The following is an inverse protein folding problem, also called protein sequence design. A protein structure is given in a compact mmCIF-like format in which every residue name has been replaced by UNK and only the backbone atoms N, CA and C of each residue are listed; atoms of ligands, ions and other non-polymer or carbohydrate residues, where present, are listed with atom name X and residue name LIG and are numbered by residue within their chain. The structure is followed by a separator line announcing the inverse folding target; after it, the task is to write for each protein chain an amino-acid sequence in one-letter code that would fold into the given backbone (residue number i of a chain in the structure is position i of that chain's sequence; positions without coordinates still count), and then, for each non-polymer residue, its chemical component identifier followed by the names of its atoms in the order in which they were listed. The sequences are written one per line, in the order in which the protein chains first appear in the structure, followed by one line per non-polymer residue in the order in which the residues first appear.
data_IF_671849713203
#
_entry.id   IF_671849713203
#
_cell.length_a   1.000
_cell.length_b   1.000
_cell.length_c   1.000
_cell.angle_alpha   90.00
_cell.angle_beta   90.00
_cell.angle_gamma   90.00
#
_symmetry.space_group_name_H-M   'P 1'
#
loop_
_entity.id
_entity.type
_entity.pdbx_description
1 polymer ?
#
# COMPACT_ATOMS: atom_id res chain seq x y z
N UNK A 1 -55.40 0.98 -34.62
CA UNK A 1 -54.06 1.71 -33.41
C UNK A 1 -52.82 1.18 -33.78
N UNK A 2 -52.64 0.25 -35.01
CA UNK A 2 -51.56 0.04 -35.69
C UNK A 2 -50.66 0.56 -36.43
N UNK A 3 -51.11 1.49 -37.35
CA UNK A 3 -50.82 2.19 -38.42
C UNK A 3 -49.80 3.41 -37.61
N UNK A 4 -50.32 4.61 -36.81
CA UNK A 4 -49.24 4.75 -35.97
C UNK A 4 -48.32 4.44 -35.31
N UNK A 5 -47.48 3.34 -35.27
CA UNK A 5 -46.24 3.14 -34.75
C UNK A 5 -45.46 2.62 -36.18
N UNK A 6 -45.89 2.59 -37.48
CA UNK A 6 -44.90 2.07 -38.30
C UNK A 6 -44.28 3.57 -38.96
N UNK A 7 -44.86 4.63 -38.69
CA UNK A 7 -44.79 6.15 -38.98
C UNK A 7 -43.40 6.59 -37.73
N UNK A 8 -43.32 6.14 -36.95
CA UNK A 8 -42.96 6.57 -35.71
C UNK A 8 -41.23 5.49 -35.88
N UNK A 9 -41.85 4.48 -35.95
CA UNK A 9 -40.29 3.90 -36.16
C UNK A 9 -39.75 4.17 -37.67
N UNK A 10 -40.16 4.46 -38.74
CA UNK A 10 -39.49 5.01 -39.89
C UNK A 10 -38.49 6.30 -39.88
N UNK A 11 -39.22 7.28 -39.08
CA UNK A 11 -38.76 8.70 -38.38
C UNK A 11 -37.43 8.33 -37.00
N UNK A 12 -37.46 7.40 -36.65
CA UNK A 12 -36.29 7.24 -35.90
C UNK A 12 -35.39 6.51 -36.76
N UNK A 13 -35.40 5.79 -37.34
CA UNK A 13 -35.14 4.92 -38.24
C UNK A 13 -34.19 5.88 -39.37
N UNK A 14 -35.10 6.98 -39.95
CA UNK A 14 -34.28 7.92 -40.67
C UNK A 14 -33.29 9.01 -39.72
N UNK A 15 -33.43 9.00 -38.59
CA UNK A 15 -33.03 10.24 -37.41
C UNK A 15 -31.79 9.56 -36.80
N UNK A 16 -31.67 8.07 -36.95
CA UNK A 16 -30.16 7.32 -36.84
C UNK A 16 -29.78 7.36 -37.75
N UNK A 17 -29.80 6.97 -39.37
CA UNK A 17 -28.80 7.05 -40.31
C UNK A 17 -28.37 8.37 -40.70
N UNK A 18 -29.11 9.55 -40.27
CA UNK A 18 -28.26 10.72 -40.71
C UNK A 18 -27.10 11.09 -39.27
N UNK A 19 -27.36 10.72 -37.93
CA UNK A 19 -26.35 10.85 -37.40
C UNK A 19 -25.36 10.01 -37.33
N UNK A 20 -25.69 8.72 -38.13
CA UNK A 20 -24.52 8.15 -38.27
C UNK A 20 -23.23 8.52 -39.58
N UNK A 21 -24.43 9.13 -40.53
CA UNK A 21 -23.31 9.78 -41.43
C UNK A 21 -22.87 11.20 -41.19
N UNK A 22 -23.53 12.12 -40.19
CA UNK A 22 -22.75 13.11 -39.21
C UNK A 22 -21.09 12.61 -38.89
N UNK A 23 -21.81 11.25 -38.06
CA UNK A 23 -20.13 11.09 -37.21
C UNK A 23 -19.11 10.40 -38.30
N UNK A 24 -20.00 9.89 -39.28
CA UNK A 24 -18.43 9.85 -39.94
C UNK A 24 -17.92 10.18 -40.86
N UNK A 25 -18.66 11.96 -41.27
CA UNK A 25 -17.84 13.40 -42.15
C UNK A 25 -17.36 13.80 -40.87
N UNK A 26 -16.74 13.73 -39.64
CA UNK A 26 -16.07 14.69 -38.67
C UNK A 26 -14.57 13.63 -38.60
N UNK A 27 -14.39 12.68 -38.89
CA UNK A 27 -13.16 11.98 -38.38
C UNK A 27 -12.26 11.88 -39.94
N UNK A 28 -12.07 12.85 -40.93
CA UNK A 28 -11.30 12.70 -41.36
C UNK A 28 -10.87 14.15 -42.18
N UNK A 29 -9.93 14.69 -41.06
CA UNK A 29 -9.00 15.72 -40.42
C UNK A 29 -7.98 15.13 -39.58
N UNK A 30 -6.68 15.45 -39.62
CA UNK A 30 -5.55 15.69 -40.40
C UNK A 30 -4.43 14.44 -39.79
N UNK A 31 -3.47 13.96 -40.75
CA UNK A 31 -2.36 13.35 -40.50
C UNK A 31 -1.23 14.32 -41.08
N UNK A 32 0.00 14.86 -39.68
CA UNK A 32 0.84 15.07 -40.36
C UNK A 32 2.09 14.41 -39.29
N UNK A 33 2.80 13.88 -40.06
CA UNK A 33 4.38 13.65 -39.55
C UNK A 33 5.45 14.66 -39.61
N UNK A 34 6.49 14.63 -38.65
CA UNK A 34 7.75 14.80 -38.95
C UNK A 34 8.93 14.39 -37.89
N UNK A 35 9.53 13.44 -38.68
CA UNK A 35 11.19 12.96 -37.97
C UNK A 35 11.92 14.04 -38.02
N UNK A 36 13.11 13.80 -37.10
CA UNK A 36 14.25 14.06 -37.12
C UNK A 36 15.10 14.09 -35.63
N UNK A 37 15.85 13.35 -36.07
CA UNK A 37 17.29 12.54 -35.13
C UNK A 37 18.60 13.38 -34.02
N UNK A 38 18.34 12.82 -33.20
CA UNK A 38 20.34 12.91 -32.16
C UNK A 38 20.42 13.42 -31.05
N UNK A 39 20.71 12.80 -30.41
CA UNK A 39 21.44 12.49 -28.98
C UNK A 39 21.79 13.84 -28.24
N UNK A 40 21.34 14.14 -27.28
CA UNK A 40 22.50 14.88 -25.55
C UNK A 40 21.47 14.69 -24.44
N UNK A 41 22.32 13.72 -23.86
CA UNK A 41 21.85 14.09 -22.25
C UNK A 41 20.77 14.46 -21.83
N UNK A 42 19.77 13.79 -20.93
CA UNK A 42 18.34 13.93 -20.57
C UNK A 42 18.55 14.59 -19.37
N UNK A 43 18.99 16.28 -19.32
CA UNK A 43 18.02 16.96 -18.44
C UNK A 43 16.72 16.93 -18.94
N UNK A 44 15.48 16.72 -18.37
CA UNK A 44 14.52 16.97 -18.48
C UNK A 44 14.27 18.06 -18.00
N UNK A 45 14.37 18.81 -19.24
CA UNK A 45 13.69 20.63 -19.32
C UNK A 45 11.99 20.14 -19.71
N UNK A 46 11.57 20.46 -18.46
CA UNK A 46 10.27 20.89 -18.08
C UNK A 46 9.96 21.90 -19.45
N UNK A 47 9.20 21.86 -20.48
CA UNK A 47 8.38 23.07 -20.79
C UNK A 47 7.05 23.72 -20.39
N UNK A 48 7.55 24.63 -19.89
CA UNK A 48 6.82 25.44 -19.77
C UNK A 48 5.42 25.92 -20.83
N UNK A 49 4.28 25.21 -20.52
CA UNK A 49 3.72 25.36 -21.56
C UNK A 49 2.53 24.21 -21.34
N UNK A 50 2.59 23.26 -21.43
CA UNK A 50 1.62 21.77 -21.21
C UNK A 50 1.28 21.42 -19.73
N UNK A 51 0.67 22.55 -19.06
CA UNK A 51 0.18 22.61 -18.09
C UNK A 51 -1.37 21.94 -18.22
N UNK A 52 -1.60 20.56 -18.16
CA UNK A 52 -2.80 20.32 -17.85
C UNK A 52 -3.53 20.95 -17.27
N UNK A 53 -4.71 21.82 -17.26
CA UNK A 53 -5.65 22.80 -17.50
C UNK A 53 -6.05 22.25 -15.11
N UNK A 54 -5.42 22.13 -14.52
CA UNK A 54 -5.61 21.09 -13.48
C UNK A 54 -6.19 22.07 -12.18
N UNK A 55 -6.42 23.50 -12.45
CA UNK A 55 -6.57 24.45 -11.61
C UNK A 55 -6.04 24.77 -10.94
N UNK A 56 -4.67 24.73 -10.64
CA UNK A 56 -3.82 25.22 -9.78
C UNK A 56 -2.81 26.02 -10.50
N UNK A 57 -2.68 27.63 -9.77
CA UNK A 57 -1.58 28.56 -9.96
C UNK A 57 -0.43 27.89 -10.29
N UNK A 58 0.69 28.48 -10.97
CA UNK A 58 1.66 28.43 -10.74
C UNK A 58 2.37 28.55 -9.38
N UNK A 59 2.13 29.32 -8.10
CA UNK A 59 2.55 29.75 -6.87
C UNK A 59 1.97 28.80 -6.05
N UNK A 60 0.82 27.99 -6.48
CA UNK A 60 0.35 26.78 -5.87
C UNK A 60 1.33 25.07 -6.30
N UNK A 61 1.58 25.12 -7.47
CA UNK A 61 2.36 24.45 -8.11
C UNK A 61 3.69 24.28 -7.43
N UNK A 62 4.51 25.80 -7.32
CA UNK A 62 5.76 25.69 -6.65
C UNK A 62 5.94 25.81 -5.00
N UNK A 63 4.85 25.88 -4.69
CA UNK A 63 4.67 25.97 -3.38
C UNK A 63 4.36 24.18 -3.08
N UNK A 64 3.90 23.59 -3.51
CA UNK A 64 4.15 22.00 -2.92
C UNK A 64 5.27 21.05 -3.27
N UNK A 65 5.87 22.17 -5.07
CA UNK A 65 7.45 21.36 -4.91
C UNK A 65 8.41 21.59 -3.69
N UNK A 66 8.10 22.83 -3.54
CA UNK A 66 8.99 23.16 -1.99
C UNK A 66 8.78 22.36 -0.93
N UNK A 67 7.49 22.22 -0.59
CA UNK A 67 7.19 21.23 0.35
C UNK A 67 7.91 20.05 0.24
N UNK A 68 7.54 19.00 -1.02
CA UNK A 68 8.17 17.63 -1.01
C UNK A 68 9.19 17.66 -0.95
N UNK A 69 10.69 18.73 -1.22
CA UNK A 69 11.30 19.01 -0.81
C UNK A 69 12.07 18.75 0.40
N UNK A 70 11.88 19.77 1.17
CA UNK A 70 11.58 19.07 2.29
C UNK A 70 11.21 18.45 3.40
N UNK A 71 9.88 17.76 3.31
CA UNK A 71 9.47 16.64 3.34
C UNK A 71 10.67 15.70 3.03
N UNK A 72 10.92 15.61 1.45
CA UNK A 72 12.44 14.33 1.65
C UNK A 72 13.39 14.51 2.02
N UNK A 73 13.81 15.78 2.36
CA UNK A 73 14.81 15.96 3.51
C UNK A 73 14.70 15.54 5.07
N UNK A 74 13.33 15.50 5.21
CA UNK A 74 12.85 15.64 6.46
C UNK A 74 12.73 14.15 6.89
N UNK A 75 12.49 13.31 5.89
CA UNK A 75 11.89 11.62 6.25
C UNK A 75 12.45 11.13 5.03
N UNK A 76 13.63 10.64 4.96
CA UNK A 76 14.73 10.14 5.03
C UNK A 76 14.03 8.50 4.47
N UNK A 77 13.87 7.47 3.79
CA UNK A 77 14.04 6.36 3.68
C UNK A 77 14.98 5.51 3.23
N UNK A 78 14.86 3.89 3.86
CA UNK A 78 15.56 2.87 3.18
C UNK A 78 14.81 1.92 2.98
N UNK A 79 14.99 1.24 1.85
CA UNK A 79 14.28 0.12 0.95
C UNK A 79 14.61 -1.37 1.86
N UNK A 80 13.48 -2.05 2.14
CA UNK A 80 13.80 -3.30 2.77
C UNK A 80 12.82 -4.68 1.75
N UNK A 81 14.11 -4.88 1.75
CA UNK A 81 13.88 -6.23 1.15
C UNK A 81 13.73 -7.73 2.04
N UNK A 82 12.28 -8.41 1.46
CA UNK A 82 12.95 -9.31 2.31
C UNK A 82 12.81 -10.35 1.37
N UNK A 83 13.79 -11.30 1.40
CA UNK A 83 14.43 -12.28 0.72
C UNK A 83 13.96 -13.83 0.78
N UNK A 84 13.82 -14.73 0.55
CA UNK A 84 13.31 -16.03 0.87
C UNK A 84 14.42 -16.74 -0.05
N UNK A 85 13.06 -17.13 -1.48
CA UNK A 85 13.82 -18.10 -2.41
C UNK A 85 13.82 -17.29 -3.23
N UNK A 86 13.73 -15.92 -4.45
CA UNK A 86 13.27 -15.87 -5.26
C UNK A 86 14.19 -14.54 -5.47
N UNK A 87 16.06 -15.36 -5.82
CA UNK A 87 17.20 -14.23 -6.03
C UNK A 87 16.78 -13.25 -7.50
N UNK A 88 16.29 -14.22 -8.34
CA UNK A 88 15.94 -12.79 -9.37
C UNK A 88 15.27 -11.75 -9.45
N UNK A 89 13.90 -12.06 -8.31
CA UNK A 89 12.72 -11.17 -8.44
C UNK A 89 13.01 -10.12 -7.36
N UNK A 90 14.40 -10.76 -6.31
CA UNK A 90 15.13 -9.66 -5.13
C UNK A 90 16.05 -8.90 -6.12
N UNK A 91 16.84 -9.38 -7.40
CA UNK A 91 17.64 -8.28 -8.29
C UNK A 91 16.86 -7.67 -9.13
N UNK A 92 15.57 -8.05 -9.42
CA UNK A 92 14.65 -7.05 -10.43
C UNK A 92 14.42 -5.79 -9.69
N UNK A 93 14.05 -6.04 -7.93
CA UNK A 93 13.53 -5.30 -7.15
C UNK A 93 14.56 -4.13 -6.97
N UNK A 94 16.18 -4.40 -6.41
CA UNK A 94 16.61 -4.08 -6.01
C UNK A 94 17.35 -2.82 -7.23
N UNK A 95 17.17 -3.24 -8.50
CA UNK A 95 17.34 -2.72 -9.44
C UNK A 95 16.46 -1.25 -9.90
N UNK A 96 15.12 -1.62 -9.64
CA UNK A 96 14.23 -0.46 -9.97
C UNK A 96 14.27 0.19 -9.04
N UNK A 97 14.49 -0.08 -7.33
CA UNK A 97 14.56 0.82 -6.36
C UNK A 97 15.90 1.60 -6.09
N UNK A 98 17.21 0.87 -7.31
CA UNK A 98 18.08 1.79 -7.24
C UNK A 98 17.85 2.88 -8.58
N UNK A 99 17.29 2.48 -9.52
CA UNK A 99 16.80 3.37 -10.70
C UNK A 99 16.01 4.54 -10.26
N UNK A 100 14.77 4.27 -9.25
CA UNK A 100 14.30 5.59 -8.43
C UNK A 100 14.56 6.79 -8.04
N UNK A 101 15.85 6.44 -7.27
CA UNK A 101 16.52 7.54 -6.61
C UNK A 101 15.96 7.81 -5.09
N UNK A 102 14.79 7.26 -4.50
CA UNK A 102 13.87 7.56 -3.50
C UNK A 102 15.09 7.42 -2.53
N UNK A 103 15.39 6.00 -1.91
CA UNK A 103 16.47 5.64 -1.11
C UNK A 103 17.75 6.13 -0.75
N UNK A 104 18.25 6.07 0.32
CA UNK A 104 19.36 6.60 0.97
C UNK A 104 20.44 5.21 1.10
N UNK A 105 19.62 4.05 1.37
CA UNK A 105 20.39 2.94 1.82
C UNK A 105 19.23 1.78 1.03
N UNK A 106 19.69 0.35 0.67
CA UNK A 106 18.65 -0.42 0.59
C UNK A 106 19.20 -1.70 1.13
N UNK A 107 18.55 -2.45 2.28
CA UNK A 107 18.68 -3.79 3.46
C UNK A 107 18.04 -4.83 2.97
N UNK A 108 18.51 -5.62 2.32
CA UNK A 108 18.38 -6.72 1.46
C UNK A 108 18.45 -7.94 2.98
N UNK A 109 17.38 -8.44 3.55
CA UNK A 109 17.07 -9.22 4.61
C UNK A 109 17.09 -10.85 4.16
N UNK A 110 18.11 -11.97 3.71
CA UNK A 110 17.95 -13.07 3.80
C UNK A 110 17.52 -13.52 4.28
N UNK A 111 16.33 -14.00 4.63
CA UNK A 111 15.62 -15.17 5.80
C UNK A 111 16.00 -16.43 5.34
N UNK A 112 16.73 -16.92 4.51
CA UNK A 112 17.41 -18.50 3.75
C UNK A 112 18.25 -18.63 4.32
N UNK A 113 18.24 -19.49 5.35
CA UNK A 113 19.82 -19.95 6.22
C UNK A 113 20.13 -20.80 4.63
N UNK A 114 19.73 -21.51 3.72
CA UNK A 114 20.05 -22.28 2.58
C UNK A 114 20.96 -21.26 1.71
N UNK A 115 20.88 -20.06 1.26
CA UNK A 115 21.18 -19.36 0.42
C UNK A 115 22.17 -18.75 1.27
N UNK A 116 23.49 -17.72 0.74
CA UNK A 116 24.29 -16.72 0.96
C UNK A 116 24.22 -15.56 -0.23
N UNK A 117 23.48 -14.97 0.10
CA UNK A 117 23.28 -13.61 -0.94
C UNK A 117 24.64 -12.82 -0.85
N UNK A 118 25.18 -12.58 -2.24
CA UNK A 118 25.81 -11.40 -2.42
C UNK A 118 25.75 -10.54 -3.38
N UNK A 119 26.44 -9.54 -3.19
CA UNK A 119 26.13 -7.97 -4.38
C UNK A 119 26.28 -8.41 -5.63
N UNK A 120 27.18 -9.38 -5.87
CA UNK A 120 27.44 -9.66 -7.59
C UNK A 120 26.23 -10.45 -8.09
N UNK A 121 24.90 -10.60 -7.32
CA UNK A 121 23.22 -10.99 -7.99
C UNK A 121 23.14 -9.52 -8.68
N UNK A 122 23.70 -8.33 -7.95
CA UNK A 122 23.27 -7.01 -8.46
C UNK A 122 23.90 -6.12 -9.53
N UNK A 123 24.93 -7.01 -9.77
CA UNK A 123 25.63 -6.13 -10.89
C UNK A 123 25.15 -5.72 -12.49
N UNK A 124 24.09 -6.13 -12.41
CA UNK A 124 23.55 -5.97 -13.84
C UNK A 124 23.25 -4.10 -14.37
N UNK A 125 23.29 -3.11 -13.55
CA UNK A 125 23.42 -2.33 -14.10
C UNK A 125 24.49 -1.23 -13.16
N UNK A 126 25.15 -0.35 -14.17
CA UNK A 126 26.59 0.69 -13.45
C UNK A 126 26.19 1.18 -12.59
N UNK A 127 24.98 0.72 -11.44
CA UNK A 127 24.85 1.82 -10.11
C UNK A 127 26.11 1.30 -8.89
N UNK A 128 26.38 2.14 -8.50
CA UNK A 128 27.11 1.87 -6.74
C UNK A 128 26.48 1.13 -6.45
N UNK A 129 26.89 -0.20 -5.89
CA UNK A 129 26.25 -1.21 -4.64
C UNK A 129 26.45 -0.35 -3.52
N UNK A 130 27.08 0.51 -3.11
CA UNK A 130 27.84 1.10 -1.60
C UNK A 130 26.35 1.50 -0.67
N UNK A 131 25.42 1.39 -1.78
CA UNK A 131 23.87 1.83 -0.98
C UNK A 131 23.69 0.66 -0.38
N UNK A 132 23.71 -0.88 -0.41
CA UNK A 132 22.83 -1.91 -0.49
C UNK A 132 23.89 -2.69 0.68
N UNK A 133 23.14 -3.10 1.85
CA UNK A 133 23.39 -4.01 2.98
C UNK A 133 22.75 -4.94 2.97
N UNK A 134 23.64 -5.85 2.90
CA UNK A 134 23.21 -7.48 2.68
C UNK A 134 22.88 -8.17 3.96
N UNK A 135 22.28 -8.90 4.88
CA UNK A 135 22.02 -9.32 5.99
C UNK A 135 21.57 -11.02 5.87
N UNK A 136 22.50 -11.80 5.79
CA UNK A 136 22.18 -13.33 5.39
C UNK A 136 21.61 -13.77 6.71
N UNK A 137 20.30 -13.84 6.83
CA UNK A 137 19.94 -14.77 8.83
C UNK A 137 20.02 -16.26 8.69
N UNK A 138 20.63 -16.55 9.48
CA UNK A 138 20.95 -18.25 10.37
C UNK A 138 19.40 -18.49 10.46
N UNK A 139 18.28 -18.27 10.05
CA UNK A 139 17.34 -18.76 10.52
C UNK A 139 15.91 -17.69 9.64
N UNK A 140 14.93 -18.90 9.59
CA UNK A 140 13.78 -17.70 8.98
C UNK A 140 13.00 -17.34 10.00
N UNK A 141 13.15 -15.81 10.15
CA UNK A 141 12.56 -14.92 11.53
C UNK A 141 11.07 -14.74 10.69
N UNK A 142 10.59 -14.91 9.17
CA UNK A 142 9.13 -14.81 9.03
C UNK A 142 9.23 -13.38 8.64
N UNK A 143 7.69 -12.96 9.63
CA UNK A 143 7.67 -11.15 9.61
C UNK A 143 8.16 -10.50 10.25
N UNK A 144 9.05 -10.72 11.14
CA UNK A 144 9.43 -10.27 12.37
C UNK A 144 11.22 -10.01 11.94
N UNK A 145 11.72 -9.89 10.65
CA UNK A 145 12.90 -9.93 10.00
C UNK A 145 12.38 -8.49 9.13
N UNK A 146 11.38 -8.15 8.82
CA UNK A 146 11.11 -6.67 8.72
C UNK A 146 11.30 -5.48 9.18
N UNK A 147 10.95 -5.88 10.71
CA UNK A 147 10.96 -4.95 11.60
C UNK A 147 12.76 -4.63 12.13
N UNK A 148 12.90 -5.81 12.55
CA UNK A 148 14.44 -6.15 12.14
C UNK A 148 15.21 -4.99 11.30
N UNK A 149 15.26 -4.86 10.57
CA UNK A 149 15.84 -4.62 8.97
C UNK A 149 15.70 -3.24 9.40
N UNK A 150 14.25 -2.67 9.88
CA UNK A 150 13.77 -0.97 9.75
C UNK A 150 14.88 -0.63 10.80
N UNK A 151 14.51 -1.43 12.15
CA UNK A 151 14.81 -0.56 13.40
C UNK A 151 16.65 -0.92 13.25
N UNK A 152 17.21 -1.22 12.40
CA UNK A 152 18.98 -0.99 11.99
C UNK A 152 18.92 -0.44 11.07
N UNK A 153 17.80 0.27 10.31
CA UNK A 153 18.06 1.26 9.04
C UNK A 153 18.82 2.87 9.61
N UNK A 154 19.70 3.40 8.89
CA UNK A 154 19.94 4.89 9.31
C UNK A 154 19.14 5.94 8.94
N UNK A 155 17.87 5.39 8.62
CA UNK A 155 17.05 6.70 8.11
C UNK A 155 15.97 6.74 8.99
N UNK A 156 14.89 7.60 8.67
CA UNK A 156 13.78 8.04 9.40
C UNK A 156 12.33 6.97 9.49
N UNK A 157 12.16 6.44 8.12
CA UNK A 157 11.25 5.63 7.84
C UNK A 157 11.72 4.57 6.94
N UNK A 158 11.33 3.47 6.59
CA UNK A 158 11.63 2.27 5.76
C UNK A 158 10.73 2.30 4.80
N UNK A 159 10.77 1.89 3.56
CA UNK A 159 9.67 1.80 2.90
C UNK A 159 10.26 0.06 2.79
N UNK A 160 8.95 -0.97 2.79
CA UNK A 160 9.18 -2.67 2.42
C UNK A 160 8.31 -3.09 1.82
N UNK A 161 9.07 -4.21 0.97
CA UNK A 161 8.13 -5.04 0.39
C UNK A 161 8.95 -6.89 0.20
N UNK A 162 7.91 -7.71 0.20
CA UNK A 162 8.46 -8.98 -0.32
C UNK A 162 8.77 -9.25 -1.34
N UNK A 163 9.69 -10.59 -1.36
CA UNK A 163 9.80 -11.12 -2.72
C UNK A 163 9.33 -11.76 -3.94
N UNK A 164 8.10 -11.53 -3.79
CA UNK A 164 6.84 -11.50 -4.86
C UNK A 164 6.39 -10.38 -5.18
N UNK A 165 6.01 -9.30 -4.81
CA UNK A 165 5.75 -8.22 -5.31
C UNK A 165 6.37 -7.04 -5.85
N UNK A 166 5.75 -6.72 -7.21
CA UNK A 166 5.69 -5.55 -8.09
C UNK A 166 5.72 -4.49 -7.49
N UNK A 167 6.53 -3.42 -6.87
CA UNK A 167 6.71 -1.86 -6.49
C UNK A 167 6.28 -0.97 -7.38
N UNK A 168 6.47 -1.29 -8.46
CA UNK A 168 6.67 -0.21 -10.17
C UNK A 168 5.61 0.64 -9.95
N UNK A 169 4.44 -0.07 -9.62
CA UNK A 169 3.24 0.57 -9.93
C UNK A 169 2.26 1.75 -8.90
N UNK A 170 2.82 1.67 -7.67
CA UNK A 170 2.62 2.57 -6.40
C UNK A 170 3.56 3.00 -5.27
N UNK A 171 5.03 2.69 -5.86
CA UNK A 171 6.26 3.25 -4.80
C UNK A 171 6.13 4.82 -4.45
N UNK A 172 5.94 5.46 -5.93
CA UNK A 172 5.99 7.23 -5.18
C UNK A 172 4.64 7.69 -5.16
N UNK A 173 3.84 7.45 -5.15
CA UNK A 173 2.39 7.54 -4.79
C UNK A 173 2.42 6.92 -3.01
N UNK A 174 2.95 5.72 -2.65
CA UNK A 174 2.73 5.30 -0.95
C UNK A 174 3.87 5.91 -0.38
N UNK A 175 5.21 6.49 -1.26
CA UNK A 175 5.81 7.53 -0.26
C UNK A 175 5.37 8.93 -0.10
N UNK A 176 4.83 9.40 -1.08
CA UNK A 176 4.46 10.57 -1.41
C UNK A 176 3.19 10.49 -0.20
N UNK A 177 2.24 9.55 0.05
CA UNK A 177 1.00 9.87 1.20
C UNK A 177 1.92 9.47 2.32
N UNK A 178 3.44 8.32 2.52
CA UNK A 178 3.64 8.72 3.92
C UNK A 178 4.51 10.29 4.33
N UNK A 179 4.94 10.64 3.43
CA UNK A 179 5.55 12.07 3.80
C UNK A 179 4.30 12.86 3.93
N UNK A 180 3.32 13.01 3.67
CA UNK A 180 2.28 13.90 3.58
C UNK A 180 1.97 13.46 4.82
N UNK A 181 2.01 12.11 5.59
CA UNK A 181 1.03 11.87 6.93
C UNK A 181 2.48 10.73 7.93
N UNK A 182 3.60 10.87 8.10
CA UNK A 182 4.76 10.17 8.66
C UNK A 182 4.47 9.30 9.64
N UNK A 183 3.07 9.48 10.23
CA UNK A 183 3.20 8.67 11.77
C UNK A 183 1.79 7.87 12.07
N UNK A 184 1.57 7.60 10.60
CA UNK A 184 0.49 6.66 10.74
C UNK A 184 1.67 4.96 9.63
N UNK A 185 0.98 4.12 9.46
CA UNK A 185 1.11 2.83 8.93
C UNK A 185 0.53 3.47 7.20
N UNK A 186 1.40 3.51 6.34
CA UNK A 186 1.28 3.31 4.89
C UNK A 186 1.26 1.96 4.24
N UNK A 187 0.35 1.27 3.62
CA UNK A 187 0.36 -0.18 2.99
C UNK A 187 -0.27 -0.06 2.00
N UNK A 188 -0.19 -1.09 0.64
CA UNK A 188 -0.85 -1.22 -0.31
C UNK A 188 -1.05 -2.97 0.03
N UNK A 189 -2.75 -3.05 -0.73
CA UNK A 189 -3.07 -4.55 -1.04
C UNK A 189 -4.12 -4.35 -2.21
N UNK A 190 -4.95 -5.86 -2.30
CA UNK A 190 -5.92 -6.29 -3.61
C UNK A 190 -7.39 -5.56 -2.78
N UNK A 191 -7.88 -5.33 -3.61
CA UNK A 191 -9.36 -4.95 -3.41
C UNK A 191 -10.16 -5.92 -2.37
N UNK A 192 -10.19 -6.99 -1.84
CA UNK A 192 -10.40 -8.33 -1.16
C UNK A 192 -9.46 -8.29 -0.09
N UNK A 193 -8.83 -8.09 -0.13
CA UNK A 193 -7.48 -7.82 0.97
C UNK A 193 -7.74 -6.39 2.08
N UNK A 194 -8.07 -5.31 1.34
CA UNK A 194 -8.83 -4.34 1.80
C UNK A 194 -9.88 -4.18 2.62
N UNK A 195 -10.87 -4.78 2.19
CA UNK A 195 -11.95 -5.13 2.89
C UNK A 195 -11.82 -5.77 3.89
N UNK A 196 -11.22 -7.19 3.93
CA UNK A 196 -11.05 -8.07 5.12
C UNK A 196 -10.25 -7.22 6.11
N UNK A 197 -9.09 -6.06 5.72
CA UNK A 197 -8.74 -5.70 6.74
C UNK A 197 -9.20 -4.42 7.38
N UNK A 198 -9.96 -3.90 6.24
CA UNK A 198 -10.93 -2.49 6.86
C UNK A 198 -12.34 -3.10 8.08
N UNK A 199 -12.36 -4.45 7.95
CA UNK A 199 -13.64 -5.05 8.49
C UNK A 199 -12.75 -5.60 10.48
N UNK A 200 -11.23 -5.64 9.91
CA UNK A 200 -10.42 -6.23 10.98
C UNK A 200 -10.28 -4.75 12.10
N UNK A 201 -10.74 -3.63 11.78
CA UNK A 201 -10.67 -2.43 12.57
C UNK A 201 -11.11 -2.44 13.98
N UNK A 202 -11.09 -1.88 15.08
CA UNK A 202 -11.34 -1.63 16.18
C UNK A 202 -11.77 -0.17 17.08
N UNK A 203 -12.47 0.07 17.62
CA UNK A 203 -12.98 1.20 18.06
C UNK A 203 -13.87 1.55 19.13
N UNK A 204 -13.09 2.01 19.71
CA UNK A 204 -13.79 2.10 21.31
C UNK A 204 -13.12 3.06 21.86
N UNK A 205 -14.19 4.57 21.73
CA UNK A 205 -13.92 5.97 22.45
C UNK A 205 -13.10 5.99 23.67
N UNK A 206 -13.96 5.28 24.61
CA UNK A 206 -14.14 5.38 26.19
C UNK A 206 -12.68 5.09 26.65
N UNK A 207 -11.86 4.37 26.02
CA UNK A 207 -10.63 4.09 26.14
C UNK A 207 -9.36 4.41 25.44
N UNK A 208 -9.52 5.04 24.05
CA UNK A 208 -8.76 5.63 22.95
C UNK A 208 -8.41 4.11 22.38
N UNK A 209 -9.45 3.33 21.76
CA UNK A 209 -8.77 2.54 20.92
C UNK A 209 -9.44 2.84 19.11
N UNK A 210 -7.61 3.30 18.95
CA UNK A 210 -8.30 3.34 17.59
C UNK A 210 -7.70 2.56 16.63
N UNK A 211 -7.41 0.97 16.37
CA UNK A 211 -6.76 0.38 15.94
C UNK A 211 -7.23 -0.34 14.62
N UNK A 212 -6.66 -0.25 13.72
CA UNK A 212 -6.91 -0.59 11.85
C UNK A 212 -5.83 -1.93 11.62
N UNK A 213 -6.10 -3.15 11.00
CA UNK A 213 -5.26 -4.07 10.54
C UNK A 213 -4.59 -3.95 9.41
N UNK A 214 -3.35 -4.23 9.15
CA UNK A 214 -3.17 -4.14 7.71
C UNK A 214 -2.21 -5.14 7.25
N UNK A 215 -2.29 -6.32 6.46
CA UNK A 215 -1.00 -6.52 5.78
C UNK A 215 0.20 -5.96 5.33
N UNK A 216 1.53 -6.29 5.55
CA UNK A 216 2.29 -4.94 5.08
C UNK A 216 2.92 -6.09 3.95
N UNK A 217 3.31 -6.95 4.04
CA UNK A 217 4.08 -7.89 2.55
C UNK A 217 3.95 -6.74 1.29
N UNK A 218 2.89 -6.83 0.74
CA UNK A 218 2.88 -6.18 -0.44
C UNK A 218 3.12 -5.07 -0.96
N UNK A 219 3.92 -3.66 -0.08
CA UNK A 219 4.40 -2.75 0.14
C UNK A 219 3.79 -2.05 1.40
N UNK A 220 5.09 -1.12 1.63
CA UNK A 220 4.86 -0.36 3.23
C UNK A 220 5.78 0.85 3.65
N UNK A 221 5.33 1.43 3.95
CA UNK A 221 6.40 2.73 4.68
C UNK A 221 5.46 2.88 6.09
N UNK A 222 6.65 2.87 6.68
CA UNK A 222 6.42 3.37 8.30
C UNK A 222 7.94 4.08 8.88
N UNK A 223 7.83 4.50 10.29
CA UNK A 223 8.78 4.69 10.85
C UNK A 223 9.72 4.33 11.51
N UNK A 224 10.88 4.13 11.15
CA UNK A 224 12.05 3.19 12.36
C UNK A 224 11.50 3.20 13.37
N UNK A 225 11.50 4.56 14.01
CA UNK A 225 11.32 4.51 15.42
C UNK A 225 9.68 3.39 15.93
N UNK A 226 9.05 3.10 15.08
CA UNK A 226 8.23 2.38 15.44
C UNK A 226 8.43 1.04 15.16
N UNK A 227 9.37 0.47 14.33
CA UNK A 227 10.27 -1.03 14.30
C UNK A 227 10.86 -0.91 15.66
N UNK A 228 11.25 0.02 15.85
CA UNK A 228 11.99 -0.10 17.00
C UNK A 228 11.06 -0.62 18.52
N UNK A 229 10.22 0.51 19.02
CA UNK A 229 9.23 0.45 19.64
C UNK A 229 8.59 -1.18 19.35
N UNK A 230 7.71 -1.27 18.55
CA UNK A 230 7.62 -2.90 18.22
C UNK A 230 8.56 -3.99 18.69
N UNK A 231 9.47 -4.28 18.41
CA UNK A 231 10.87 -5.40 18.72
C UNK A 231 10.83 -4.88 20.26
N UNK A 232 10.69 -4.14 20.96
CA UNK A 232 10.19 -3.84 22.15
C UNK A 232 9.14 -4.66 22.53
N UNK A 233 7.98 -3.82 22.34
CA UNK A 233 6.61 -5.02 22.42
C UNK A 233 6.54 -6.51 22.29
N UNK A 234 6.94 -6.98 21.34
CA UNK A 234 7.23 -8.27 20.82
C UNK A 234 8.10 -8.87 22.09
N UNK A 235 9.61 -7.99 22.66
CA UNK A 235 10.09 -9.01 23.80
C UNK A 235 8.97 -8.94 24.77
N UNK A 236 8.59 -7.87 25.46
CA UNK A 236 7.73 -7.60 26.50
C UNK A 236 6.36 -8.73 26.27
N UNK A 237 5.54 -8.57 25.07
CA UNK A 237 4.69 -9.04 25.62
C UNK A 237 4.09 -10.75 25.31
N UNK A 238 5.10 -11.37 23.83
CA UNK A 238 4.98 -12.13 23.62
C UNK A 238 6.29 -13.21 24.36
N UNK A 239 6.73 -12.98 25.39
CA UNK A 239 7.81 -13.46 26.01
C UNK A 239 7.28 -15.18 26.14
N UNK A 240 5.88 -15.40 26.89
CA UNK A 240 5.41 -17.19 26.70
C UNK A 240 4.61 -16.94 25.76
N UNK A 241 4.77 -16.51 24.36
CA UNK A 241 4.19 -16.86 22.85
C UNK A 241 4.87 -16.71 21.98
N UNK A 242 6.22 -17.42 21.77
CA UNK A 242 7.30 -16.75 20.83
C UNK A 242 6.68 -17.56 19.59
N UNK A 243 6.19 -18.20 19.35
CA UNK A 243 5.52 -19.05 18.11
C UNK A 243 4.42 -17.95 17.25
N UNK A 244 4.45 -16.72 17.45
CA UNK A 244 3.17 -16.22 17.52
C UNK A 244 4.01 -15.16 17.20
N UNK A 245 5.11 -14.54 17.14
CA UNK A 245 5.87 -13.61 16.39
C UNK A 245 5.72 -13.81 14.80
N UNK A 246 5.89 -14.87 14.85
CA UNK A 246 6.12 -15.40 12.96
C UNK A 246 4.68 -14.58 12.78
N UNK A 247 3.75 -13.79 13.18
CA UNK A 247 2.54 -13.09 12.53
C UNK A 247 2.74 -11.77 13.05
N UNK A 248 3.96 -11.35 13.45
CA UNK A 248 4.10 -9.65 13.78
C UNK A 248 3.96 -8.30 12.68
N UNK A 249 3.44 -8.96 11.64
CA UNK A 249 2.40 -7.86 11.08
C UNK A 249 0.89 -7.52 11.82
N UNK A 250 0.54 -8.60 12.10
CA UNK A 250 -0.73 -8.66 13.01
C UNK A 250 -0.89 -7.75 14.33
N UNK A 251 0.50 -7.99 15.55
CA UNK A 251 0.46 -7.56 15.84
C UNK A 251 1.34 -5.92 15.84
N UNK A 252 2.28 -5.98 14.58
CA UNK A 252 2.40 -3.88 14.62
C UNK A 252 1.31 -3.63 13.98
N UNK A 253 0.23 -3.79 13.14
CA UNK A 253 -0.57 -2.59 12.99
C UNK A 253 -1.67 -2.79 13.73
N UNK A 254 -1.76 -3.72 14.47
CA UNK A 254 -3.01 -3.41 15.63
C UNK A 254 -2.67 -2.24 16.85
N UNK A 255 -0.95 -2.63 17.01
CA UNK A 255 -0.59 -2.56 18.04
C UNK A 255 -0.17 -0.41 17.78
N UNK A 256 0.20 -0.06 16.68
CA UNK A 256 -0.12 1.60 16.45
C UNK A 256 -1.46 1.99 17.42
N UNK A 257 -2.00 1.59 17.41
CA UNK A 257 -3.17 1.96 17.93
C UNK A 257 -4.16 3.35 17.14
N UNK A 258 -3.53 3.17 15.84
CA UNK A 258 -3.84 4.07 15.00
C UNK A 258 -4.10 3.10 13.43
N UNK A 259 -5.13 3.66 12.38
CA UNK A 259 -5.08 3.49 11.50
C UNK A 259 -4.44 3.33 10.20
N UNK A 260 -4.41 2.15 9.72
CA UNK A 260 -3.43 2.45 8.38
C UNK A 260 -3.89 3.36 7.45
N UNK A 261 -3.27 4.15 6.45
CA UNK A 261 -3.63 4.38 5.32
C UNK A 261 -3.17 3.61 4.00
N UNK A 262 -4.54 2.61 3.89
CA UNK A 262 -4.13 1.54 2.48
C UNK A 262 -4.33 2.22 1.36
N UNK A 263 -3.14 1.82 0.16
CA UNK A 263 -4.37 1.57 -0.99
C UNK A 263 -4.83 0.09 -1.68
N UNK A 264 -5.84 1.07 -2.74
CA UNK A 264 -6.06 -0.24 -3.34
C UNK A 264 -5.71 -0.48 -4.27
N UNK A 265 -5.31 -1.15 -4.78
CA UNK A 265 -4.10 -1.76 -5.48
C UNK A 265 -4.24 -3.20 -6.46
N UNK A 266 -4.04 -3.33 -7.85
CA UNK A 266 -3.88 -4.13 -8.59
C UNK A 266 -2.39 -4.70 -8.14
N UNK A 267 -2.39 -5.26 -7.17
CA UNK A 267 -0.60 -5.71 -7.23
C UNK A 267 -0.09 -6.93 -7.93
N UNK A 268 0.79 -6.85 -8.29
CA UNK A 268 1.49 -7.86 -9.20
C UNK A 268 2.28 -8.66 -8.95
N UNK A 269 2.22 -9.93 -8.99
CA UNK A 269 3.50 -10.75 -8.62
C UNK A 269 4.54 -10.98 -9.55
N UNK A 270 5.72 -10.79 -9.00
CA UNK A 270 6.80 -10.86 -9.80
C UNK A 270 7.41 -12.83 -9.74
N UNK A 271 7.50 -12.87 -11.36
CA UNK A 271 7.21 -14.15 -11.69
C UNK A 271 8.74 -14.96 -10.76
N UNK A 272 8.12 -16.38 -10.63
CA UNK A 272 8.72 -16.91 -9.70
C UNK A 272 9.65 -18.76 -10.23
N UNK A 273 10.76 -18.69 -10.62
CA UNK A 273 10.95 -20.11 -11.10
C UNK A 273 10.83 -21.39 -10.35
N UNK A 274 11.06 -21.16 -9.02
CA UNK A 274 10.44 -21.99 -7.99
C UNK A 274 10.22 -21.41 -6.99
N UNK A 275 8.85 -21.02 -6.71
CA UNK A 275 8.50 -20.26 -5.68
C UNK A 275 8.05 -21.20 -4.48
N UNK A 276 7.97 -22.48 -4.43
CA UNK A 276 8.04 -23.51 -3.16
C UNK A 276 6.35 -23.37 -2.46
N UNK A 277 6.20 -24.10 -1.22
CA UNK A 277 5.31 -23.98 -0.54
C UNK A 277 5.40 -22.31 0.37
N UNK A 278 4.67 -21.88 0.67
CA UNK A 278 4.61 -20.08 1.48
C UNK A 278 4.34 -20.63 2.58
N UNK A 279 4.62 -19.89 3.64
CA UNK A 279 4.01 -20.03 5.02
C UNK A 279 2.70 -19.87 5.64
N UNK A 280 2.02 -19.42 4.43
CA UNK A 280 0.21 -19.63 4.73
C UNK A 280 0.13 -20.96 4.15
N UNK A 281 0.57 -21.43 3.40
CA UNK A 281 0.35 -23.34 3.14
C UNK A 281 0.53 -24.10 4.20
N UNK A 282 1.25 -23.91 5.41
CA UNK A 282 1.29 -24.62 6.18
C UNK A 282 -0.33 -25.25 7.47
N UNK A 283 -0.11 -26.49 7.91
CA UNK A 283 -1.26 -26.68 8.64
C UNK A 283 -1.45 -25.68 10.14
N UNK A 284 -0.60 -24.96 10.38
CA UNK A 284 -0.79 -24.00 11.41
C UNK A 284 -0.87 -22.96 11.21
N UNK A 285 -0.90 -22.41 9.69
CA UNK A 285 -1.10 -21.06 9.68
C UNK A 285 -2.11 -20.36 10.42
N UNK A 286 -3.69 -21.30 9.88
CA UNK A 286 -4.91 -20.47 10.84
C UNK A 286 -4.74 -20.63 12.09
N UNK A 287 -3.88 -21.37 12.62
CA UNK A 287 -4.80 -21.46 14.10
C UNK A 287 -3.63 -20.60 14.46
N UNK A 288 -2.17 -20.16 14.09
CA UNK A 288 -1.61 -18.73 14.62
C UNK A 288 -2.02 -17.28 14.03
N UNK A 289 -2.59 -17.42 13.19
CA UNK A 289 -3.33 -16.44 12.79
C UNK A 289 -4.67 -15.76 13.33
N UNK A 290 -5.38 -16.91 14.12
CA UNK A 290 -6.28 -16.82 14.64
C UNK A 290 -5.56 -16.44 16.34
N UNK A 291 -4.97 -17.33 16.52
CA UNK A 291 -4.58 -16.95 18.37
C UNK A 291 -3.40 -15.42 18.12
N UNK A 292 -2.80 -14.88 17.25
CA UNK A 292 -1.98 -13.69 16.95
C UNK A 292 -3.35 -12.17 17.16
N UNK A 293 -4.23 -13.11 16.14
CA UNK A 293 -5.32 -11.83 16.25
C UNK A 293 -5.97 -11.40 17.25
N UNK A 294 -6.79 -12.23 18.03
CA UNK A 294 -7.02 -12.50 19.32
C UNK A 294 -6.13 -11.52 20.39
N UNK A 295 -5.17 -12.38 20.51
CA UNK A 295 -4.02 -11.81 21.44
C UNK A 295 -3.76 -10.27 20.90
N UNK A 296 -3.66 -10.05 20.03
CA UNK A 296 -2.53 -8.91 19.62
C UNK A 296 -4.23 -7.73 20.35
N UNK A 297 -5.43 -7.73 20.06
CA UNK A 297 -6.25 -6.81 20.50
C UNK A 297 -6.97 -6.97 22.19
N UNK A 298 -6.53 -8.09 22.68
CA UNK A 298 -6.72 -8.38 23.64
C UNK A 298 -5.36 -7.48 25.00
N UNK A 299 -4.08 -7.92 24.14
CA UNK A 299 -3.01 -6.85 24.75
C UNK A 299 -3.90 -5.07 25.25
N UNK A 300 -3.48 -4.96 23.61
CA UNK A 300 -3.59 -3.30 23.29
C UNK A 300 -5.09 -2.82 24.28
N UNK A 301 -6.34 -3.46 24.33
CA UNK A 301 -7.72 -3.61 24.96
C UNK A 301 -6.99 -3.10 26.56
N UNK A 302 -6.45 -4.22 27.12
CA UNK A 302 -6.56 -4.58 28.54
C UNK A 302 -5.28 -3.21 28.67
N UNK A 303 -4.15 -2.77 28.09
CA UNK A 303 -3.38 -2.02 28.11
C UNK A 303 -4.02 -0.26 28.44
N UNK A 304 -5.06 -0.42 27.53
CA UNK A 304 -5.73 0.82 27.62
C UNK A 304 -6.40 1.22 28.21
N UNK A 305 -6.98 -0.03 29.01
CA UNK A 305 -8.18 0.12 30.39
C UNK A 305 -7.28 0.64 31.27
N UNK A 306 -5.58 0.03 31.55
CA UNK A 306 -4.58 0.21 32.76
C UNK A 306 -4.11 0.73 32.68
N UNK A 307 -4.22 1.82 31.67
CA UNK A 307 -3.77 2.88 30.95
C UNK A 307 -3.50 4.58 32.06
N UNK A 308 -4.30 4.38 33.45
CA UNK A 308 -4.50 5.25 34.35
C UNK A 308 -3.66 4.90 35.73
N UNK A 309 -2.57 4.02 35.74
CA UNK A 309 -1.77 3.52 36.70
C UNK A 309 -0.51 4.35 36.69
N UNK A 310 0.53 5.05 37.55
CA UNK A 310 1.54 5.54 37.23
C UNK A 310 2.98 4.58 37.29
N UNK A 311 2.53 3.80 36.79
CA UNK A 311 3.60 2.45 36.52
C UNK A 311 4.84 3.39 35.68
N UNK A 312 5.92 3.63 35.89
CA UNK A 312 7.27 4.42 35.33
C UNK A 312 7.95 3.17 34.35
N UNK A 313 7.42 2.01 34.35
CA UNK A 313 7.90 0.82 33.18
C UNK A 313 7.03 0.51 32.29
N UNK A 314 6.04 1.30 32.39
CA UNK A 314 4.48 0.97 31.28
C UNK A 314 5.08 1.60 30.00
N UNK A 315 5.24 0.32 28.89
CA UNK A 315 5.06 0.58 27.88
C UNK A 315 3.99 0.67 26.79
N UNK A 316 3.47 1.83 26.40
CA UNK A 316 2.22 2.33 26.75
C UNK A 316 1.94 1.66 25.10
N UNK A 317 0.88 1.67 24.91
CA UNK A 317 0.19 2.24 23.71
C UNK A 317 -0.44 3.31 22.93
N UNK A 318 0.27 4.52 23.22
CA UNK A 318 -0.22 6.00 23.32
C UNK A 318 -0.49 5.82 21.60
N UNK A 319 -1.11 6.36 21.16
CA UNK A 319 -1.78 7.26 20.07
C UNK A 319 -0.73 8.49 20.03
N UNK A 320 -0.13 8.76 18.58
CA UNK A 320 0.35 10.20 18.25
C UNK A 320 -0.24 10.91 17.94
N UNK A 321 -1.52 11.09 17.92
CA UNK A 321 -2.13 12.06 17.15
C UNK A 321 -3.73 11.30 17.51
N UNK A 322 -4.79 12.55 18.03
CA UNK A 322 -6.31 12.01 18.35
C UNK A 322 -6.53 12.37 16.73
N UNK A 323 -6.43 11.55 15.88
CA UNK A 323 -7.06 11.89 14.57
C UNK A 323 -8.44 11.30 14.61
N UNK A 324 -8.82 11.71 13.14
CA UNK A 324 -9.93 11.06 12.82
C UNK A 324 -10.01 10.46 11.69
N UNK A 325 -10.67 9.32 11.72
CA UNK A 325 -10.18 8.36 11.09
C UNK A 325 -9.98 8.86 9.54
N UNK A 326 -8.99 8.18 9.04
CA UNK A 326 -8.71 8.43 7.13
C UNK A 326 -9.95 7.92 6.57
N UNK A 327 -10.85 9.30 6.28
CA UNK A 327 -11.81 8.21 5.25
C UNK A 327 -11.75 8.35 4.20
N UNK A 328 -10.36 8.68 3.65
CA UNK A 328 -9.98 7.92 1.89
C UNK A 328 -9.56 6.67 1.78
N UNK A 329 -10.17 6.24 1.21
CA UNK A 329 -9.72 4.98 0.13
C UNK A 329 -8.70 5.73 -0.92
N UNK A 330 -7.42 5.37 -1.24
CA UNK A 330 -6.33 5.53 -1.75
C UNK A 330 -6.25 4.56 -3.46
N UNK A 331 -5.94 4.89 -4.45
CA UNK A 331 -5.01 4.40 -5.28
C UNK A 331 -3.88 5.31 -6.47
N UNK A 332 -3.09 4.34 -7.06
CA UNK A 332 -2.29 5.44 -7.42
C UNK A 332 -2.53 4.91 -9.03
N UNK A 333 -2.24 6.02 -10.02
CA UNK A 333 -2.48 5.90 -11.49
C UNK A 333 -1.69 4.88 -11.51
N UNK A 334 -1.77 4.33 -13.07
CA UNK A 334 -1.15 2.87 -13.53
C UNK A 334 0.54 3.75 -13.86
N UNK A 335 0.75 4.37 -13.66
CA UNK A 335 2.26 5.47 -14.14
C UNK A 335 2.91 5.84 -12.98
N UNK A 336 2.13 5.99 -11.69
CA UNK A 336 2.69 5.78 -10.59
C UNK A 336 3.28 7.78 -10.51
N UNK A 337 2.07 7.97 -11.21
CA UNK A 337 2.10 9.76 -11.23
C UNK A 337 1.39 10.65 -10.35
N UNK A 338 -0.07 10.25 -10.05
CA UNK A 338 -0.71 10.58 -9.39
C UNK A 338 -1.43 9.79 -8.29
N UNK A 339 -1.97 10.29 -6.81
CA UNK A 339 -3.12 9.44 -6.79
C UNK A 339 -3.99 9.92 -6.64
N UNK A 340 -5.13 9.05 -6.59
CA UNK A 340 -6.68 9.45 -6.42
C UNK A 340 -7.31 8.89 -5.01
N UNK A 341 -7.76 9.42 -4.57
CA UNK A 341 -8.54 9.12 -3.65
C UNK A 341 -9.91 9.35 -3.21
N UNK A 342 -10.68 8.52 -2.52
CA UNK A 342 -12.01 9.25 -2.92
C UNK A 342 -12.76 9.12 -1.14
N UNK A 343 -14.00 9.63 -0.62
CA UNK A 343 -14.51 9.12 0.58
C UNK A 343 -15.31 7.80 0.85
N UNK A 344 -15.55 7.27 -0.74
CA UNK A 344 -16.68 6.32 -0.03
C UNK A 344 -15.99 4.63 0.18
N UNK A 345 -16.48 4.22 1.44
CA UNK A 345 -15.65 3.17 2.02
C UNK A 345 -16.59 1.90 2.01
N UNK A 346 -16.45 0.95 1.59
CA UNK A 346 -17.25 -0.49 1.88
C UNK A 346 -18.24 -0.80 3.14
N UNK A 347 -17.99 0.10 3.74
CA UNK A 347 -18.65 -0.06 5.24
C UNK A 347 -18.49 1.58 6.27
N UNK A 348 -19.29 2.16 6.94
CA UNK A 348 -18.99 3.11 8.04
C UNK A 348 -18.03 1.91 9.32
N UNK A 349 -16.92 1.99 9.70
CA UNK A 349 -16.74 1.05 10.47
C UNK A 349 -16.29 1.54 11.69
N UNK A 350 -16.58 2.86 12.12
CA UNK A 350 -16.64 4.06 13.15
C UNK A 350 -17.80 3.92 14.03
N UNK A 351 -19.47 3.61 13.16
CA UNK A 351 -20.22 3.46 13.45
C UNK A 351 -20.10 2.02 14.27
N UNK A 352 -19.50 1.05 13.97
CA UNK A 352 -19.24 -0.15 14.33
C UNK A 352 -18.78 -0.67 15.68
N UNK A 353 -19.53 -0.32 16.93
CA UNK A 353 -18.46 -0.30 18.34
C UNK A 353 -17.98 -1.91 18.69
N UNK A 354 -16.88 -1.31 18.97
CA UNK A 354 -16.06 -2.80 19.43
C UNK A 354 -16.52 -2.82 20.82
N UNK A 355 -16.48 -4.54 21.23
CA UNK A 355 -16.59 -4.57 22.93
C UNK A 355 -16.03 -6.29 22.46
N UNK A 356 -14.95 -5.98 23.59
CA UNK A 356 -13.90 -7.28 23.76
C UNK A 356 -14.85 -8.40 23.86
N UNK A 357 -15.85 -7.92 24.96
CA UNK A 357 -16.26 -10.21 25.05
C UNK A 357 -17.08 -10.38 24.40
N UNK A 358 -17.58 -9.74 22.98
CA UNK A 358 -18.13 -10.33 22.12
C UNK A 358 -17.41 -10.51 20.79
N UNK A 359 -16.46 -9.30 20.44
CA UNK A 359 -16.09 -9.03 19.13
C UNK A 359 -14.42 -9.71 19.18
N UNK A 360 -13.88 -9.82 19.84
CA UNK A 360 -12.73 -10.88 20.08
C UNK A 360 -12.05 -11.07 19.08
N UNK A 361 -12.93 -11.95 18.41
CA UNK A 361 -12.71 -12.70 16.79
C UNK A 361 -12.68 -11.84 15.93
N UNK A 362 -13.00 -10.69 16.19
CA UNK A 362 -13.17 -9.42 14.74
C UNK A 362 -12.32 -9.85 13.69
N UNK A 363 -11.05 -9.51 14.52
CA UNK A 363 -9.78 -9.32 13.71
C UNK A 363 -9.15 -11.24 12.88
N UNK A 364 -10.28 -12.04 12.88
CA UNK A 364 -9.84 -13.72 12.56
C UNK A 364 -10.75 -13.64 11.25
N UNK A 365 -10.30 -15.23 10.71
CA UNK A 365 -10.68 -15.23 9.31
C UNK A 365 -11.90 -15.73 9.22
N UNK A 366 -12.59 -15.86 10.85
CA UNK A 366 -14.28 -15.90 10.40
C UNK A 366 -15.10 -15.16 10.27
N UNK A 367 -14.60 -13.85 10.30
CA UNK A 367 -15.03 -12.74 9.88
C UNK A 367 -14.87 -12.37 8.58
N UNK A 368 -14.52 -12.57 7.49
CA UNK A 368 -14.06 -12.53 6.69
C UNK A 368 -15.37 -11.92 5.82
N UNK A 369 -15.32 -10.64 5.10
CA UNK A 369 -16.46 -10.51 4.40
C UNK A 369 -16.73 -11.15 3.38
N UNK A 370 -18.23 -11.47 3.33
CA UNK A 370 -18.87 -12.35 2.41
C UNK A 370 -20.53 -11.57 1.92
N UNK A 371 -20.46 -12.57 0.88
CA UNK A 371 -22.10 -11.67 0.09
C UNK A 371 -21.98 -10.59 -1.15
N UNK A 372 -22.64 -9.97 -0.75
CA UNK A 372 -22.98 -9.06 -2.07
C UNK A 372 -22.08 -7.32 -2.23
N UNK A 373 -22.03 -7.57 -1.09
CA UNK A 373 -21.11 -6.27 -0.67
C UNK A 373 -20.05 -6.51 -0.98
N UNK A 374 -19.14 -7.22 -0.71
CA UNK A 374 -17.93 -7.55 -1.51
C UNK A 374 -17.84 -7.45 -3.01
N UNK A 375 -18.36 -8.12 -3.36
CA UNK A 375 -18.42 -8.79 -4.86
C UNK A 375 -18.94 -7.20 -5.29
N UNK A 376 -19.95 -5.95 -4.79
CA UNK A 376 -19.67 -4.98 -5.31
C UNK A 376 -18.82 -3.62 -4.94
N UNK A 377 -18.31 -3.80 -3.71
CA UNK A 377 -16.63 -3.21 -3.87
C UNK A 377 -15.56 -3.48 -4.35
N UNK A 378 -15.57 -4.83 -4.80
CA UNK A 378 -14.41 -5.23 -5.31
C UNK A 378 -14.75 -5.28 -7.01
N UNK A 379 -16.06 -4.90 -7.59
CA UNK A 379 -16.32 -4.59 -9.03
C UNK A 379 -16.52 -2.52 -9.00
N UNK A 380 -16.30 -2.11 -7.91
CA UNK A 380 -16.30 -0.37 -8.08
C UNK A 380 -15.51 0.01 -7.36
N UNK A 381 -13.97 -0.63 -7.21
CA UNK A 381 -12.82 -0.01 -6.05
C UNK A 381 -12.68 1.39 -6.53
N UNK A 382 -11.58 1.65 -5.68
CA UNK A 382 -11.17 3.68 -6.29
C UNK A 382 -9.83 2.62 -7.43
N UNK A 383 -9.52 1.95 -7.20
CA UNK A 383 -8.50 1.61 -8.71
C UNK A 383 -9.61 1.58 -10.32
N UNK A 384 -10.89 0.85 -9.97
CA UNK A 384 -11.45 1.52 -11.12
C UNK A 384 -11.72 3.27 -11.13
N UNK A 385 -11.28 3.89 -10.68
CA UNK A 385 -11.29 5.61 -10.89
C UNK A 385 -10.28 5.89 -11.56
N UNK A 386 -9.15 4.96 -12.12
CA UNK A 386 -7.51 5.26 -12.57
C UNK A 386 -7.31 3.91 -13.37
N UNK A 387 -7.99 3.00 -13.91
CA UNK A 387 -7.11 1.75 -14.13
C UNK A 387 -7.26 2.03 -16.10
N UNK A 388 -7.51 3.04 -16.13
CA UNK A 388 -7.38 3.57 -17.92
C UNK A 388 -8.77 2.65 -18.66
N UNK A 389 -9.69 2.50 -17.57
CA UNK A 389 -10.91 1.53 -18.89
C UNK A 389 -12.00 2.01 -19.29
N UNK A 390 -12.23 1.95 -20.50
CA UNK A 390 -12.72 3.22 -21.07
C UNK A 390 -14.52 3.43 -20.96
N UNK A 391 -14.82 1.72 -20.39
CA UNK A 391 -15.96 1.55 -19.35
C UNK A 391 -16.37 1.68 -18.08
N UNK A 392 -15.28 2.31 -17.21
CA UNK A 392 -15.11 2.79 -16.07
C UNK A 392 -15.58 4.51 -16.12
N UNK A 393 -16.41 4.85 -15.20
CA UNK A 393 -16.77 6.29 -14.93
C UNK A 393 -15.70 7.55 -14.78
N UNK A 394 -14.52 7.42 -14.92
CA UNK A 394 -13.29 8.16 -15.02
C UNK A 394 -12.07 7.90 -15.95
N UNK A 395 -11.91 8.52 -17.03
CA UNK A 395 -11.34 8.56 -18.22
C UNK A 395 -9.99 9.90 -17.61
N UNK A 396 -8.86 9.36 -18.07
CA UNK A 396 -7.92 10.18 -18.00
C UNK A 396 -7.67 11.18 -19.03
N UNK A 397 -7.78 11.97 -19.25
CA UNK A 397 -7.76 13.04 -20.39
C UNK A 397 -8.89 13.32 -20.96
N UNK A 398 -10.13 13.58 -20.52
CA UNK A 398 -11.48 14.16 -20.71
C UNK A 398 -10.51 15.24 -20.46
N UNK A 399 -10.02 16.58 -20.98
CA UNK A 399 -10.04 17.59 -21.30
C UNK A 399 -10.30 18.58 -22.74
#
# INVERSE_FOLDING_TARGET
MQHKHAITFILLLTLLILIQIYCFLINTTQNSSSTSNKSNRDHVQFIDGDYINIGFSEFEFLQSKQREIELEQKYNLTAILLHWKRSESVARAVNYLLDSNLFKEIIIWNNNPNINLTKTIFKKNNHSLDSIRIINSKENLKDEAKYRACAEANTMGCFYVDDDWDASFYLKSLIADFRNDPYILHSVTNAGTFYANFMWSYFDNEIDLHAGFSWIGCGSVFLREYAQRHIQYLQFYLKNNRHLIYFSDVFFSIWLNDIPSQFNMNIRNLPASNAGASFSSTSKFLQYQYESSVLAIRILEHNLRQNQSNDTNYIGFSRRQNRRFPYYVKSSSPKDDFIFFTNILPIDIERIPFNISKDFERGTRKNLPTGSQVSFFSSYTTLKAVDNDPKTCWRPGRN
#
